data_IF_039160824871
#
_entry.id   IF_039160824871
#
_cell.length_a   1.000
_cell.length_b   1.000
_cell.length_c   1.000
_cell.angle_alpha   90.00
_cell.angle_beta   90.00
_cell.angle_gamma   90.00
#
_symmetry.space_group_name_H-M   'P 1'
#
loop_
_entity.id
_entity.type
_entity.pdbx_description
1 polymer ?
#
# COMPACT_ATOMS: atom_id res chain seq x y z
N UNK A 1 12.03 16.68 16.32
CA UNK A 1 10.99 16.05 16.78
C UNK A 1 9.75 16.30 15.91
N UNK A 2 9.35 17.56 16.26
CA UNK A 2 8.40 17.76 15.17
C UNK A 2 8.09 17.06 13.89
N UNK A 3 9.23 17.73 13.39
CA UNK A 3 9.06 16.53 12.01
C UNK A 3 8.80 15.37 11.77
N UNK A 4 9.46 14.95 12.40
CA UNK A 4 9.16 13.07 12.45
C UNK A 4 7.23 12.51 12.92
N UNK A 5 6.84 13.81 13.94
CA UNK A 5 5.59 13.21 13.84
C UNK A 5 4.56 13.58 13.20
N UNK A 6 4.73 15.13 12.03
CA UNK A 6 4.02 15.72 10.81
C UNK A 6 4.34 14.44 10.34
N UNK A 7 5.52 13.93 9.96
CA UNK A 7 5.41 13.05 8.49
C UNK A 7 4.68 11.73 9.39
N UNK A 8 4.66 10.81 10.19
CA UNK A 8 3.83 10.03 10.57
C UNK A 8 2.51 9.92 10.67
N UNK A 9 1.91 11.66 11.05
CA UNK A 9 0.45 11.77 11.20
C UNK A 9 -0.09 11.74 9.45
N UNK A 10 0.95 12.49 8.73
CA UNK A 10 0.57 12.67 7.10
C UNK A 10 0.40 10.98 6.72
N UNK A 11 1.47 9.81 6.70
CA UNK A 11 1.14 8.73 6.82
C UNK A 11 -0.23 7.91 6.87
N UNK A 12 -0.46 8.48 7.96
CA UNK A 12 -2.04 8.15 8.42
C UNK A 12 -3.06 8.57 8.26
N UNK A 13 -2.99 9.67 7.65
CA UNK A 13 -4.22 10.58 6.99
C UNK A 13 -4.40 9.94 5.21
N UNK A 14 -3.15 10.09 4.89
CA UNK A 14 -3.11 9.49 3.25
C UNK A 14 -3.09 7.98 3.48
N UNK A 15 -3.15 7.54 4.40
CA UNK A 15 -3.47 6.01 4.40
C UNK A 15 -5.05 5.45 4.79
N UNK A 16 -5.06 6.61 5.27
CA UNK A 16 -7.20 6.06 5.56
C UNK A 16 -7.73 6.94 4.19
N UNK A 17 -7.23 7.88 3.81
CA UNK A 17 -7.70 8.29 2.33
C UNK A 17 -7.48 7.64 0.86
N UNK A 18 -6.33 6.77 1.44
CA UNK A 18 -6.39 5.76 0.05
C UNK A 18 -7.11 4.60 0.74
N UNK A 19 -7.23 4.34 1.85
CA UNK A 19 -7.80 2.67 1.85
C UNK A 19 -9.36 3.37 1.56
N UNK A 20 -10.17 4.38 1.94
CA UNK A 20 -11.46 4.75 1.76
C UNK A 20 -11.53 4.87 -0.23
N UNK A 21 -10.56 5.10 -0.63
CA UNK A 21 -10.78 5.23 -2.14
C UNK A 21 -10.60 3.55 -2.80
N UNK A 22 -9.58 3.24 -2.16
CA UNK A 22 -9.50 1.87 -2.43
C UNK A 22 -11.02 0.56 -2.58
N UNK A 23 -11.49 0.72 -0.95
CA UNK A 23 -12.57 0.00 -1.00
C UNK A 23 -13.82 0.98 -1.97
N UNK A 24 -13.79 1.90 -1.74
CA UNK A 24 -14.97 2.66 -2.89
C UNK A 24 -14.93 1.63 -4.02
N UNK A 25 -13.78 1.77 -4.79
CA UNK A 25 -13.31 0.82 -5.75
C UNK A 25 -13.88 -0.54 -6.24
N UNK A 26 -13.20 -1.38 -4.85
CA UNK A 26 -13.89 -2.74 -4.44
C UNK A 26 -15.10 -2.58 -4.50
N UNK A 27 -15.78 -1.98 -4.19
CA UNK A 27 -17.71 -2.18 -3.81
C UNK A 27 -18.30 -1.49 -4.72
N UNK A 28 -18.18 -0.98 -5.84
CA UNK A 28 -18.18 -0.32 -6.74
C UNK A 28 -19.75 -1.04 -7.48
N UNK A 29 -20.35 0.28 -7.71
CA UNK A 29 -21.59 -0.77 -8.50
C UNK A 29 -21.99 -0.88 -10.27
N UNK A 30 -20.64 -1.93 -10.23
CA UNK A 30 -20.72 -3.45 -11.49
C UNK A 30 -21.13 -4.49 -10.96
N UNK A 31 -21.71 -5.22 -12.36
CA UNK A 31 -22.16 -6.44 -12.84
C UNK A 31 -21.16 -7.46 -11.95
N UNK A 32 -22.20 -8.69 -11.73
CA UNK A 32 -21.48 -9.98 -11.69
C UNK A 32 -20.38 -9.98 -11.55
N UNK A 33 -19.71 -10.51 -10.13
CA UNK A 33 -18.31 -11.02 -9.67
C UNK A 33 -18.04 -12.36 -9.78
N UNK A 34 -17.57 -12.77 -10.86
CA UNK A 34 -16.89 -14.28 -11.56
C UNK A 34 -15.68 -13.37 -11.60
N UNK A 35 -14.63 -12.93 -10.65
CA UNK A 35 -13.29 -13.11 -11.17
C UNK A 35 -12.77 -14.19 -11.27
N UNK A 36 -11.69 -14.31 -12.13
CA UNK A 36 -10.71 -15.02 -12.53
C UNK A 36 -10.24 -15.55 -11.39
N UNK A 37 -9.29 -16.69 -11.32
CA UNK A 37 -8.19 -16.83 -10.18
C UNK A 37 -6.94 -16.01 -9.69
N UNK A 38 -7.02 -15.34 -11.41
CA UNK A 38 -5.95 -14.47 -11.75
C UNK A 38 -6.10 -13.33 -11.07
N UNK A 39 -7.35 -12.68 -11.66
CA UNK A 39 -7.91 -11.06 -10.77
C UNK A 39 -8.05 -11.27 -9.44
N UNK A 40 -8.07 -12.68 -8.88
CA UNK A 40 -8.11 -13.03 -7.16
C UNK A 40 -7.08 -12.69 -6.68
N UNK A 41 -5.72 -13.00 -7.33
CA UNK A 41 -4.32 -12.62 -7.06
C UNK A 41 -4.07 -11.76 -7.14
N UNK A 42 -4.53 -10.68 -7.92
CA UNK A 42 -4.68 -9.51 -8.48
C UNK A 42 -5.08 -8.72 -6.95
N UNK A 43 -6.60 -9.30 -6.92
CA UNK A 43 -7.23 -8.14 -5.69
C UNK A 43 -6.57 -8.43 -4.11
N UNK A 44 -6.10 -9.93 -4.05
CA UNK A 44 -5.13 -10.07 -3.23
C UNK A 44 -4.17 -9.45 -2.36
N UNK A 45 -3.44 -9.06 -3.20
CA UNK A 45 -2.10 -7.68 -3.47
C UNK A 45 -2.26 -6.59 -3.66
N UNK A 46 -3.33 -6.39 -4.58
CA UNK A 46 -4.07 -4.63 -4.51
C UNK A 46 -5.65 -5.21 -4.94
N UNK A 47 -6.18 -4.35 -4.17
CA UNK A 47 -5.96 -3.71 -2.83
C UNK A 47 -6.06 -4.13 -1.48
N UNK A 48 -5.96 -5.29 -1.51
CA UNK A 48 -6.03 -6.14 -0.35
C UNK A 48 -5.08 -5.90 1.04
N UNK A 49 -3.66 -6.62 -0.28
CA UNK A 49 -2.61 -6.66 1.10
C UNK A 49 -2.26 -5.21 1.39
N UNK A 50 -2.50 -4.18 0.04
CA UNK A 50 -2.13 -2.96 0.63
C UNK A 50 -2.76 -2.27 1.88
N UNK A 51 -3.95 -2.29 2.01
CA UNK A 51 -5.20 -1.80 2.99
C UNK A 51 -4.49 -2.74 4.22
N UNK A 52 -4.45 -4.24 4.17
CA UNK A 52 -3.86 -4.73 5.78
C UNK A 52 -2.62 -4.22 6.06
N UNK A 53 -1.20 -3.73 5.12
CA UNK A 53 -0.35 -3.22 5.04
C UNK A 53 -0.47 -1.74 5.98
N UNK A 54 -1.28 -1.01 5.36
CA UNK A 54 -2.09 0.00 5.91
C UNK A 54 -2.05 0.10 7.74
N UNK A 55 -2.60 -0.66 7.77
CA UNK A 55 -3.53 -1.10 9.17
C UNK A 55 -2.76 -1.23 9.86
N UNK A 56 -1.63 -2.33 9.67
CA UNK A 56 -0.68 -2.83 10.26
C UNK A 56 0.39 -1.30 10.44
N UNK A 57 0.68 -0.75 10.05
CA UNK A 57 1.25 0.44 9.75
C UNK A 57 1.12 1.37 11.08
N UNK A 58 -0.33 1.25 11.52
CA UNK A 58 -0.87 2.17 12.56
C UNK A 58 -0.22 1.61 13.83
N UNK A 59 0.01 0.33 14.32
CA UNK A 59 0.59 -0.47 15.12
C UNK A 59 2.10 -0.63 15.22
N UNK A 60 2.61 -1.21 13.63
CA UNK A 60 3.87 -1.29 13.57
C UNK A 60 3.89 -0.96 12.62
N UNK A 61 4.89 -0.09 12.68
CA UNK A 61 5.15 0.97 11.21
C UNK A 61 6.27 0.11 10.41
N UNK A 62 7.18 -0.44 10.37
CA UNK A 62 7.96 -1.21 9.84
C UNK A 62 6.82 -2.27 9.08
N UNK A 63 6.19 -3.47 10.21
CA UNK A 63 5.82 -4.17 9.38
C UNK A 63 4.71 -4.11 8.47
N UNK A 64 3.96 -2.94 8.93
CA UNK A 64 3.16 -2.78 7.71
C UNK A 64 3.41 -2.04 6.79
N UNK A 65 4.74 -1.18 6.37
CA UNK A 65 5.58 -0.49 5.19
C UNK A 65 6.04 -1.76 4.75
N UNK A 66 6.82 -2.73 4.56
CA UNK A 66 7.18 -3.56 4.46
C UNK A 66 6.12 -4.48 3.53
N UNK A 67 5.04 -4.62 4.06
CA UNK A 67 3.93 -5.60 4.21
C UNK A 67 3.32 -5.07 2.67
N UNK A 68 2.92 -3.48 3.00
CA UNK A 68 2.38 -2.76 1.73
C UNK A 68 2.90 -3.16 0.86
N UNK A 69 4.50 -2.42 0.67
CA UNK A 69 5.77 -2.26 -0.60
C UNK A 69 5.53 -3.80 -1.23
N UNK A 70 5.59 -4.79 -0.27
CA UNK A 70 5.57 -6.27 -0.85
C UNK A 70 4.64 -6.71 -1.75
N UNK A 71 3.56 -5.91 -0.86
CA UNK A 71 2.43 -6.20 -1.82
C UNK A 71 1.90 -5.87 -3.06
N UNK A 72 1.96 -4.73 -3.22
CA UNK A 72 2.33 -3.61 -4.13
C UNK A 72 3.61 -4.23 -5.40
N UNK A 73 4.40 -4.76 -4.91
CA UNK A 73 5.69 -5.23 -5.79
C UNK A 73 4.93 -7.06 -6.38
N UNK A 74 4.53 -7.33 -5.85
CA UNK A 74 3.58 -9.23 -6.26
C UNK A 74 2.53 -8.80 -6.92
N UNK A 75 1.97 -7.53 -7.03
CA UNK A 75 0.89 -7.15 -7.81
C UNK A 75 1.01 -7.26 -8.87
N UNK A 76 2.45 -5.65 -9.39
CA UNK A 76 3.40 -5.67 -10.38
C UNK A 76 4.07 -6.38 -11.17
N UNK A 77 4.23 -7.52 -9.87
CA UNK A 77 5.02 -8.69 -11.01
C UNK A 77 3.98 -9.58 -11.57
N UNK A 78 2.73 -10.04 -10.53
CA UNK A 78 1.51 -10.87 -11.10
C UNK A 78 1.05 -10.04 -12.58
N UNK A 79 0.55 -8.60 -12.58
CA UNK A 79 0.52 -7.94 -13.85
C UNK A 79 0.86 -8.33 -15.00
N UNK A 80 2.32 -8.22 -15.17
CA UNK A 80 3.31 -8.55 -15.61
C UNK A 80 3.76 -9.60 -16.39
N UNK A 81 3.55 -11.06 -15.25
CA UNK A 81 3.27 -12.50 -16.23
C UNK A 81 2.25 -12.42 -16.58
N UNK A 82 0.78 -11.83 -16.11
CA UNK A 82 0.02 -12.46 -16.47
C UNK A 82 -0.67 -11.96 -17.86
N UNK A 83 -0.28 -10.54 -18.13
CA UNK A 83 -1.26 -9.09 -18.72
C UNK A 83 0.13 -8.99 -20.17
N UNK A 84 0.94 -9.39 -19.58
CA UNK A 84 2.40 -9.19 -20.86
C UNK A 84 2.54 -7.30 -20.69
N UNK A 85 1.81 -6.63 -20.08
CA UNK A 85 1.77 -5.20 -20.27
C UNK A 85 2.22 -4.55 -19.03
N UNK A 86 3.15 -3.44 -18.54
CA UNK A 86 3.52 -3.10 -17.81
C UNK A 86 2.63 -1.16 -17.80
N UNK A 87 1.96 -0.78 -18.95
CA UNK A 87 1.80 0.32 -19.28
C UNK A 87 0.26 0.80 -18.42
N UNK A 88 -0.44 -0.04 -18.03
CA UNK A 88 -1.93 0.35 -17.17
C UNK A 88 -1.40 0.35 -15.91
N UNK A 89 -0.18 0.38 -15.17
CA UNK A 89 -0.21 0.33 -13.70
C UNK A 89 -0.31 0.96 -13.05
N UNK A 90 0.74 2.20 -13.58
CA UNK A 90 1.35 3.12 -12.73
C UNK A 90 0.95 3.89 -11.49
N UNK A 91 -0.58 4.09 -12.30
CA UNK A 91 -1.43 4.70 -11.10
C UNK A 91 -1.93 4.21 -9.70
N UNK A 92 -1.35 2.96 -9.49
CA UNK A 92 -1.59 1.91 -8.36
C UNK A 92 -0.34 2.03 -7.21
N UNK A 93 0.74 3.21 -7.66
CA UNK A 93 2.07 3.88 -7.04
C UNK A 93 1.38 4.79 -6.14
N UNK A 94 0.57 5.62 -6.85
CA UNK A 94 -0.27 6.43 -6.40
C UNK A 94 -0.55 6.23 -4.45
N UNK A 95 -1.86 4.85 -5.03
CA UNK A 95 -2.45 4.86 -3.74
C UNK A 95 -1.60 4.03 -3.02
N UNK A 96 -0.17 3.84 -3.06
CA UNK A 96 0.62 3.16 -2.31
C UNK A 96 1.62 4.71 -1.13
N UNK A 97 1.39 5.52 -1.77
CA UNK A 97 2.12 6.39 -1.69
C UNK A 97 2.26 6.41 -0.07
N UNK A 98 1.33 6.63 1.15
CA UNK A 98 1.49 6.21 2.47
C UNK A 98 3.04 5.10 2.51
N UNK A 99 2.99 3.81 2.10
CA UNK A 99 3.67 3.08 2.56
C UNK A 99 4.89 3.35 2.34
N UNK A 100 5.03 4.29 1.18
CA UNK A 100 6.69 5.34 1.71
C UNK A 100 6.81 5.77 2.26
N UNK A 101 5.89 6.22 2.82
CA UNK A 101 5.92 7.91 4.19
C UNK A 101 6.03 6.99 5.01
N UNK A 102 5.71 6.04 5.16
CA UNK A 102 5.59 4.75 6.80
C UNK A 102 7.28 4.35 6.30
N UNK A 103 7.96 3.70 5.52
CA UNK A 103 9.35 3.57 4.85
C UNK A 103 10.25 4.30 5.43
N UNK A 104 9.43 5.81 5.30
CA UNK A 104 10.94 7.01 5.35
C UNK A 104 10.57 7.21 6.84
N UNK A 105 9.81 7.42 7.51
CA UNK A 105 9.37 7.66 8.40
C UNK A 105 10.54 6.65 9.37
N UNK A 106 10.72 5.23 8.76
CA UNK A 106 11.15 4.28 9.81
C UNK A 106 12.69 4.43 9.55
N UNK A 107 13.16 4.42 8.08
CA UNK A 107 14.15 4.96 7.87
C UNK A 107 15.13 5.82 8.85
N UNK A 108 14.26 7.31 8.61
CA UNK A 108 14.80 8.24 9.59
C UNK A 108 14.61 8.40 11.49
N UNK A 109 13.52 7.59 11.59
CA UNK A 109 13.96 7.11 13.04
C UNK A 109 14.90 6.44 13.77
N UNK A 110 15.11 5.06 12.55
CA UNK A 110 16.67 4.04 12.77
C UNK A 110 18.03 5.21 13.11
N UNK A 111 17.99 6.03 12.47
CA UNK A 111 19.30 6.97 12.47
C UNK A 111 19.08 7.89 13.26
N UNK A 112 18.12 8.24 13.66
CA UNK A 112 18.17 8.62 15.17
C UNK A 112 18.65 8.02 16.38
N UNK A 113 18.47 6.69 16.62
CA UNK A 113 18.34 5.40 17.58
C UNK A 113 19.75 5.65 17.54
N UNK A 114 20.59 5.25 16.06
CA UNK A 114 22.01 5.04 15.74
C UNK A 114 22.92 5.75 16.07
N UNK A 115 22.52 7.22 16.31
CA UNK A 115 23.29 8.63 16.60
C UNK A 115 23.57 8.70 18.38
N UNK A 116 22.71 8.26 19.35
CA UNK A 116 22.86 8.47 20.45
C UNK A 116 23.53 6.80 21.22
#
# INVERSE_FOLDING_TARGET
>A
MIYMNVLLWSARILSLLSSALLLMFMFGPEEQLNPTLSEFIALLFFPIGLIIGFAISWFRVRIGAIVSLVSLTCFYAWMLISSGTFLGGQYFIGFASPAFLYALYWTLERKKTTAL
#
